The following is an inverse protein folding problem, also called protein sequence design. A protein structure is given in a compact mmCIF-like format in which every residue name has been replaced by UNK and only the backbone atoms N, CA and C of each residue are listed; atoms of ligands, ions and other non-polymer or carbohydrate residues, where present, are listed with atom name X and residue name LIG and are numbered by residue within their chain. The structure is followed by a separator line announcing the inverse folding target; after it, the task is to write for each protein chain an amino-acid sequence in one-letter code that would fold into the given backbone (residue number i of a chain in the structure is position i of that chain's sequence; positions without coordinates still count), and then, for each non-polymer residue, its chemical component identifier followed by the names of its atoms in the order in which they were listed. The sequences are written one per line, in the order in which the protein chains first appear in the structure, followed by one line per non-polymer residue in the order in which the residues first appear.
data_IF_273254127686
#
_entry.id   IF_273254127686
#
_cell.length_a   1.000
_cell.length_b   1.000
_cell.length_c   1.000
_cell.angle_alpha   90.00
_cell.angle_beta   90.00
_cell.angle_gamma   90.00
#
_symmetry.space_group_name_H-M   'P 1'
#
loop_
_entity.id
_entity.type
_entity.pdbx_description
1 polymer ?
#
# COMPACT_ATOMS: atom_id res chain seq x y z
N UNK A 1 -3.36 -25.56 -20.53
CA UNK A 1 -2.83 -24.07 -20.86
C UNK A 1 -3.24 -23.76 -20.96
N UNK A 2 -4.19 -24.05 -22.15
CA UNK A 2 -5.19 -23.02 -22.95
C UNK A 2 -6.46 -22.45 -22.18
N UNK A 3 -6.90 -23.65 -21.54
CA UNK A 3 -8.17 -23.19 -20.60
C UNK A 3 -7.93 -22.84 -19.64
N UNK A 4 -7.05 -22.95 -18.79
CA UNK A 4 -6.21 -22.22 -17.54
C UNK A 4 -6.22 -20.71 -18.18
N UNK A 5 -5.51 -20.39 -19.60
CA UNK A 5 -5.65 -18.94 -20.14
C UNK A 5 -7.26 -18.06 -20.37
N UNK A 6 -7.92 -19.15 -20.50
CA UNK A 6 -9.30 -18.28 -20.63
C UNK A 6 -10.05 -18.44 -19.57
N UNK A 7 -9.85 -18.63 -18.48
CA UNK A 7 -10.30 -18.60 -17.26
C UNK A 7 -9.74 -17.12 -16.60
N UNK A 8 -8.52 -16.91 -16.56
CA UNK A 8 -7.23 -16.40 -16.42
C UNK A 8 -7.93 -14.68 -16.87
N UNK A 9 -7.96 -15.03 -18.33
CA UNK A 9 -8.41 -13.29 -18.88
C UNK A 9 -9.94 -13.59 -18.07
N UNK A 10 -10.97 -14.24 -17.84
CA UNK A 10 -11.95 -13.79 -17.12
C UNK A 10 -11.79 -13.20 -15.84
N UNK A 11 -11.02 -14.08 -15.12
CA UNK A 11 -10.86 -13.29 -13.85
C UNK A 11 -9.65 -12.38 -14.09
N UNK A 12 -8.87 -12.23 -14.74
CA UNK A 12 -8.11 -10.98 -15.01
C UNK A 12 -8.61 -9.65 -14.85
N UNK A 13 -9.69 -9.87 -15.69
CA UNK A 13 -10.82 -8.58 -15.81
C UNK A 13 -11.81 -8.62 -14.60
N UNK A 14 -12.06 -9.12 -13.56
CA UNK A 14 -12.12 -9.02 -12.38
C UNK A 14 -11.35 -8.35 -11.71
N UNK A 15 -10.32 -9.15 -11.33
CA UNK A 15 -9.21 -8.94 -10.63
C UNK A 15 -8.38 -7.72 -10.85
N UNK A 16 -8.34 -7.03 -11.91
CA UNK A 16 -7.78 -5.85 -12.29
C UNK A 16 -8.87 -4.63 -12.37
N UNK A 17 -10.46 -5.16 -11.66
CA UNK A 17 -11.07 -4.12 -11.20
C UNK A 17 -11.02 -4.14 -10.09
N UNK A 18 -10.86 -4.81 -9.49
CA UNK A 18 -10.55 -5.02 -7.65
C UNK A 18 -9.56 -4.48 -7.62
N UNK A 19 -8.21 -4.44 -8.02
CA UNK A 19 -6.96 -3.94 -7.65
C UNK A 19 -7.11 -2.60 -7.81
N UNK A 20 -8.26 -1.95 -9.08
CA UNK A 20 -8.29 -0.93 -9.31
C UNK A 20 -8.82 0.01 -8.17
N UNK A 21 -9.84 -0.56 -7.86
CA UNK A 21 -10.61 -0.15 -6.68
C UNK A 21 -10.15 -0.07 -5.36
N UNK A 22 -9.41 -0.89 -5.02
CA UNK A 22 -8.58 -0.82 -4.00
C UNK A 22 -7.03 0.00 -4.00
N UNK A 23 -6.97 0.15 -4.94
CA UNK A 23 -5.67 1.26 -5.03
C UNK A 23 -6.63 2.50 -5.06
N UNK A 24 -7.48 2.87 -5.59
CA UNK A 24 -8.14 4.36 -5.82
C UNK A 24 -8.35 4.65 -4.38
N UNK A 25 -9.16 3.40 -3.60
CA UNK A 25 -9.51 3.42 -2.24
C UNK A 25 -7.97 3.98 -1.42
N UNK A 26 -6.89 3.29 -1.27
CA UNK A 26 -6.18 3.32 -0.92
C UNK A 26 -5.81 4.92 -1.12
N UNK A 27 -5.44 5.15 -2.15
CA UNK A 27 -4.58 6.71 -2.20
C UNK A 27 -5.42 7.97 -2.86
N UNK A 28 -6.83 7.70 -2.54
CA UNK A 28 -7.53 8.99 -2.47
C UNK A 28 -7.91 9.42 -1.00
N UNK A 29 -6.97 9.49 0.25
CA UNK A 29 -6.89 10.07 0.98
C UNK A 29 -5.71 10.80 1.45
N UNK A 30 -5.55 12.10 1.89
CA UNK A 30 -4.69 13.17 2.07
C UNK A 30 -3.61 12.54 3.37
N UNK A 31 -4.34 11.76 4.19
CA UNK A 31 -3.67 11.06 5.40
C UNK A 31 -2.47 9.79 4.60
N UNK A 32 -2.74 8.77 3.73
CA UNK A 32 -2.60 7.30 3.50
C UNK A 32 -1.85 8.09 2.76
N UNK A 33 -1.89 9.37 1.55
CA UNK A 33 -0.72 9.84 0.71
C UNK A 33 0.87 10.57 1.53
N UNK A 34 0.27 11.07 2.45
CA UNK A 34 1.25 11.16 3.73
C UNK A 34 2.29 10.13 3.84
N UNK A 35 1.19 9.02 4.41
CA UNK A 35 2.15 8.15 4.61
C UNK A 35 2.95 7.64 3.59
N UNK A 36 2.25 7.40 2.14
CA UNK A 36 3.23 7.01 1.37
C UNK A 36 4.48 8.10 0.73
N UNK A 37 4.17 9.27 0.99
CA UNK A 37 5.27 10.33 0.94
C UNK A 37 6.32 9.95 1.83
N UNK A 38 6.23 9.59 3.61
CA UNK A 38 6.86 9.23 4.16
C UNK A 38 7.72 7.79 3.94
N UNK A 39 7.45 7.13 3.36
CA UNK A 39 7.79 5.93 3.32
C UNK A 39 8.61 5.84 2.02
N UNK A 40 8.15 6.69 1.01
CA UNK A 40 9.20 7.10 0.00
C UNK A 40 10.02 7.61 0.07
N UNK A 41 10.62 8.23 1.23
CA UNK A 41 11.91 8.58 1.28
C UNK A 41 12.72 7.75 2.46
N UNK A 42 12.35 6.82 2.36
CA UNK A 42 12.66 5.22 3.38
C UNK A 42 11.85 4.51 3.91
N UNK A 43 12.45 3.31 4.17
CA UNK A 43 11.16 2.38 5.38
C UNK A 43 11.59 3.15 6.55
N UNK A 44 10.20 3.00 7.06
CA UNK A 44 10.14 2.78 8.49
C UNK A 44 9.78 1.51 9.50
N UNK A 45 9.48 1.76 10.66
CA UNK A 45 8.81 0.69 11.90
C UNK A 45 7.59 1.55 11.94
N UNK A 46 6.59 0.70 12.34
CA UNK A 46 5.79 1.20 13.10
C UNK A 46 5.67 2.57 14.26
N UNK A 47 6.25 2.28 14.90
CA UNK A 47 6.65 3.32 15.79
C UNK A 47 7.24 4.20 15.28
N UNK A 48 8.32 4.29 14.44
CA UNK A 48 8.23 5.69 13.35
C UNK A 48 7.43 6.17 13.01
N UNK A 49 6.74 5.54 12.14
CA UNK A 49 5.21 6.52 11.63
C UNK A 49 4.87 6.97 12.27
N UNK A 50 4.41 6.22 13.83
CA UNK A 50 3.69 6.72 14.87
C UNK A 50 4.24 8.30 14.61
N UNK A 51 5.56 8.43 15.21
CA UNK A 51 6.07 9.40 15.46
C UNK A 51 6.12 10.70 14.45
N UNK A 52 6.24 10.10 13.27
CA UNK A 52 6.18 11.01 11.90
C UNK A 52 4.60 11.75 11.40
N UNK A 53 3.98 10.80 12.14
CA UNK A 53 2.12 11.21 11.34
C UNK A 53 1.72 11.61 12.27
N UNK A 54 2.16 11.61 14.12
CA UNK A 54 1.59 12.30 15.02
C UNK A 54 -0.15 11.00 15.07
N UNK A 55 -0.31 10.41 14.32
CA UNK A 55 -1.26 9.43 14.49
C UNK A 55 -0.96 7.86 15.24
N UNK A 56 -2.56 7.85 16.40
CA UNK A 56 -2.23 7.03 17.73
C UNK A 56 -2.36 5.49 16.36
N UNK A 57 -1.86 4.59 17.32
CA UNK A 57 -1.62 3.55 16.31
C UNK A 57 -2.31 2.64 16.00
N UNK A 58 -3.39 2.42 16.46
CA UNK A 58 -4.84 1.81 15.86
C UNK A 58 -5.12 2.28 14.92
N UNK A 59 -5.48 3.62 14.73
CA UNK A 59 -5.74 4.49 13.33
C UNK A 59 -4.67 3.96 12.58
N UNK A 60 -3.61 4.34 12.72
CA UNK A 60 -2.34 3.92 11.98
C UNK A 60 -2.28 2.98 11.27
N UNK A 61 -2.35 2.14 11.56
CA UNK A 61 -3.08 0.16 11.65
C UNK A 61 -3.71 0.12 10.33
N UNK A 62 -4.68 1.09 10.48
CA UNK A 62 -6.01 0.89 9.69
C UNK A 62 -5.35 1.48 8.42
N UNK A 63 -5.35 2.90 8.63
CA UNK A 63 -4.53 3.37 7.18
C UNK A 63 -3.60 2.60 6.53
N UNK A 64 -2.57 2.39 7.53
CA UNK A 64 -1.71 0.84 6.71
C UNK A 64 -2.37 -0.05 6.07
N UNK A 65 -3.09 -0.96 6.76
CA UNK A 65 -3.82 -1.97 6.39
C UNK A 65 -4.72 -1.43 4.82
N UNK A 66 -5.43 -0.66 4.65
CA UNK A 66 -5.92 -0.08 3.58
C UNK A 66 -5.19 0.12 2.45
N UNK A 67 -3.54 0.79 2.93
CA UNK A 67 -2.64 0.64 1.92
C UNK A 67 -2.03 -0.78 1.59
N UNK A 68 -1.72 -1.55 2.23
CA UNK A 68 -1.86 -3.08 1.73
C UNK A 68 -2.41 -3.36 1.07
N UNK A 69 -3.72 -3.63 1.15
CA UNK A 69 -4.54 -3.91 0.20
C UNK A 69 -4.72 -3.34 -0.77
N UNK A 70 -4.29 -2.01 -0.75
CA UNK A 70 -4.30 -1.12 -2.24
C UNK A 70 -3.04 -1.58 -2.81
N UNK A 71 -2.03 -2.16 -2.61
CA UNK A 71 -1.05 -2.69 -3.19
C UNK A 71 0.14 -1.30 -2.98
N UNK A 72 0.08 -0.61 -1.77
CA UNK A 72 0.56 0.27 -2.08
C UNK A 72 2.07 0.45 -1.20
N UNK A 73 1.55 -0.51 -0.09
CA UNK A 73 3.37 -0.75 0.72
C UNK A 73 2.93 -2.25 0.92
N UNK A 74 4.25 -2.27 1.68
CA UNK A 74 4.47 -3.99 2.10
C UNK A 74 5.20 -4.01 3.02
N UNK A 75 5.19 -5.18 3.80
CA UNK A 75 5.50 -5.46 5.45
C UNK A 75 7.55 -6.40 4.75
N UNK A 76 8.34 -5.74 5.26
CA UNK A 76 9.14 -6.25 5.24
C UNK A 76 10.22 -6.90 6.75
N UNK A 77 10.17 -8.05 6.84
CA UNK A 77 11.16 -8.13 8.15
C UNK A 77 12.76 -8.54 8.03
N UNK A 78 13.13 -7.36 8.79
CA UNK A 78 14.86 -7.23 8.32
C UNK A 78 15.39 -7.73 10.08
N UNK A 79 16.02 -8.86 9.97
CA UNK A 79 16.97 -8.62 11.22
C UNK A 79 15.80 -8.74 12.42
N UNK A 80 14.89 -8.92 12.39
CA UNK A 80 14.09 -9.18 13.86
C UNK A 80 13.03 -8.04 13.35
N UNK A 81 13.29 -6.69 12.98
CA UNK A 81 12.62 -5.36 12.65
C UNK A 81 11.46 -5.94 11.67
N UNK A 82 10.18 -5.21 12.03
CA UNK A 82 9.53 -5.13 10.93
C UNK A 82 9.35 -3.85 10.08
N UNK A 83 9.70 -3.59 9.09
CA UNK A 83 9.43 -2.54 8.61
C UNK A 83 8.43 -2.21 7.03
N UNK A 84 7.96 -1.44 7.01
CA UNK A 84 6.85 -0.92 6.05
C UNK A 84 7.80 -0.28 5.07
N UNK A 85 7.44 -0.38 3.69
CA UNK A 85 7.87 0.35 2.43
C UNK A 85 6.94 0.56 1.30
N UNK A 86 7.55 1.12 0.44
CA UNK A 86 6.50 1.91 -0.30
C UNK A 86 6.88 1.09 -1.72
N UNK A 87 5.91 0.14 -2.56
CA UNK A 87 5.59 -0.65 -3.45
C UNK A 87 6.02 0.87 -5.01
N UNK A 88 6.49 -0.29 -5.79
CA UNK A 88 6.31 0.57 -6.71
C UNK A 88 5.09 1.34 -7.18
N UNK A 89 3.93 0.81 -7.32
CA UNK A 89 2.40 1.24 -7.28
C UNK A 89 2.04 2.39 -6.52
N UNK A 90 2.90 2.11 -5.17
CA UNK A 90 2.56 3.55 -4.19
C UNK A 90 3.60 4.61 -4.48
N UNK A 91 4.53 4.13 -5.40
CA UNK A 91 5.41 5.48 -5.68
C UNK A 91 4.73 6.44 -6.16
N UNK A 92 3.75 5.82 -7.39
CA UNK A 92 3.12 6.89 -8.21
C UNK A 92 2.68 7.88 -7.61
N UNK A 93 2.18 7.36 -6.68
CA UNK A 93 0.95 9.10 -6.09
C UNK A 93 2.06 10.42 -5.81
N UNK A 94 3.17 9.95 -5.75
CA UNK A 94 4.04 10.84 -5.50
C UNK A 94 4.21 12.50 -6.82
N UNK A 95 3.50 11.62 -8.07
CA UNK A 95 4.13 12.54 -9.06
C UNK A 95 2.53 12.94 -9.47
N UNK A 96 1.69 12.28 -8.99
CA UNK A 96 0.19 12.71 -8.93
C UNK A 96 -0.07 14.13 -8.10
N UNK A 97 0.27 14.15 -7.16
CA UNK A 97 0.54 15.15 -6.54
C UNK A 97 1.19 16.33 -6.52
#
# INVERSE_FOLDING_TARGET
MSEKKSKTTTNSEVETRLFHERYLRAVNNPIRRKILCILNKGKCTLGELVSKTELDETTLKWHLSVLENGFCIEQQNKQGKMLYKVTQEGKVVNYIN
#
